data_IF_490301769545
#
_entry.id   IF_490301769545
#
_cell.length_a   1.000
_cell.length_b   1.000
_cell.length_c   1.000
_cell.angle_alpha   90.00
_cell.angle_beta   90.00
_cell.angle_gamma   90.00
#
_symmetry.space_group_name_H-M   'P 1'
#
loop_
_entity.id
_entity.type
_entity.pdbx_description
1 polymer ?
#
# COMPACT_ATOMS: atom_id res chain seq x y z
N UNK A 1 -4.04 -2.17 -13.84
CA UNK A 1 -4.54 -1.27 -13.26
C UNK A 1 -4.73 -1.78 -11.79
N UNK A 2 -4.69 -2.61 -11.27
CA UNK A 2 -4.46 -3.33 -10.04
C UNK A 2 -3.65 -2.31 -9.19
N UNK A 3 -2.21 -1.86 -9.44
CA UNK A 3 -1.63 -1.09 -8.36
C UNK A 3 -2.29 0.33 -8.51
N UNK A 4 -2.60 0.99 -9.38
CA UNK A 4 -3.48 1.93 -9.00
C UNK A 4 -4.73 1.94 -7.61
N UNK A 5 -5.77 0.77 -8.02
CA UNK A 5 -6.32 0.37 -7.32
C UNK A 5 -5.84 0.41 -5.75
N UNK A 6 -4.72 -0.65 -5.64
CA UNK A 6 -4.23 -0.41 -4.65
C UNK A 6 -3.76 0.89 -3.72
N UNK A 7 -3.28 1.51 -4.86
CA UNK A 7 -2.33 3.05 -3.89
C UNK A 7 -3.27 4.27 -3.64
N UNK A 8 -5.05 3.86 -4.54
CA UNK A 8 -6.00 4.96 -4.35
C UNK A 8 -6.18 4.35 -3.01
N UNK A 9 -6.63 3.06 -2.68
CA UNK A 9 -6.93 2.72 -1.74
C UNK A 9 -6.01 3.28 -0.49
N UNK A 10 -4.95 2.80 -0.27
CA UNK A 10 -4.28 3.45 0.67
C UNK A 10 -3.77 5.04 0.67
N UNK A 11 -3.92 5.76 -0.34
CA UNK A 11 -4.30 7.24 -0.03
C UNK A 11 -5.13 7.25 0.72
N UNK A 12 -6.99 6.74 0.56
CA UNK A 12 -7.57 7.03 1.57
C UNK A 12 -7.52 6.45 3.00
N UNK A 13 -6.52 5.33 3.43
CA UNK A 13 -6.61 5.02 4.23
C UNK A 13 -5.72 5.65 5.11
N UNK A 14 -4.65 5.95 4.40
CA UNK A 14 -3.48 7.25 5.48
C UNK A 14 -4.14 8.67 5.56
N UNK A 15 -5.39 9.31 4.54
CA UNK A 15 -5.70 10.58 4.82
C UNK A 15 -6.61 10.24 5.76
N UNK A 16 -7.46 9.56 6.08
CA UNK A 16 -8.84 8.80 7.11
C UNK A 16 -8.32 8.64 8.45
N UNK A 17 -7.07 7.42 8.35
CA UNK A 17 -6.27 6.74 9.47
C UNK A 17 -5.03 6.73 9.82
N UNK A 18 -4.76 7.80 10.13
CA UNK A 18 -3.53 8.51 10.05
C UNK A 18 -2.73 7.69 11.40
N UNK A 19 -3.51 7.87 12.35
CA UNK A 19 -2.84 7.27 13.53
C UNK A 19 -2.94 5.48 13.56
N UNK A 20 -3.68 4.98 12.89
CA UNK A 20 -3.63 3.71 12.47
C UNK A 20 -2.10 3.23 11.95
N UNK A 21 -2.17 4.07 10.46
CA UNK A 21 -1.06 3.90 9.44
C UNK A 21 0.75 4.42 10.17
N UNK A 22 0.53 5.33 11.53
CA UNK A 22 1.60 5.64 11.74
C UNK A 22 2.09 3.89 13.05
N UNK A 23 1.01 3.93 13.63
CA UNK A 23 1.29 2.12 14.65
C UNK A 23 1.49 0.78 13.94
N UNK A 24 0.89 0.71 12.52
CA UNK A 24 1.55 -0.02 11.15
C UNK A 24 2.46 0.23 10.65
N UNK A 25 3.78 1.17 11.02
CA UNK A 25 4.54 1.43 9.92
C UNK A 25 5.81 0.46 9.13
N UNK A 26 5.11 -0.39 9.21
CA UNK A 26 6.15 -1.71 8.54
C UNK A 26 5.31 -2.25 7.20
N UNK A 27 4.32 -1.59 7.50
CA UNK A 27 3.33 -1.49 6.03
C UNK A 27 4.00 -0.55 4.91
N UNK A 28 4.10 -0.96 3.77
CA UNK A 28 4.76 0.29 2.60
C UNK A 28 3.72 0.94 2.21
N UNK A 29 2.91 1.79 3.18
CA UNK A 29 1.91 2.90 2.35
C UNK A 29 2.22 3.60 1.88
N UNK A 30 3.38 4.42 2.13
CA UNK A 30 3.71 5.79 1.04
C UNK A 30 4.34 5.14 0.12
N UNK A 31 4.81 3.77 0.13
CA UNK A 31 5.38 3.35 -0.90
C UNK A 31 4.74 3.26 -2.90
N UNK A 32 3.38 2.47 -1.52
CA UNK A 32 1.77 1.97 -2.39
C UNK A 32 1.39 3.09 -3.10
N UNK A 33 1.24 4.13 -2.62
CA UNK A 33 0.73 6.23 -3.22
C UNK A 33 1.64 6.07 -4.07
N UNK A 34 3.04 6.22 -3.49
CA UNK A 34 4.31 7.00 -4.65
C UNK A 34 3.76 5.90 -6.45
N UNK A 35 3.80 4.57 -6.10
CA UNK A 35 4.06 3.85 -7.29
C UNK A 35 2.45 4.28 -8.14
N UNK A 36 1.28 4.31 -7.68
CA UNK A 36 0.24 5.04 -8.08
C UNK A 36 0.31 6.18 -8.64
N UNK A 37 1.25 6.80 -8.19
CA UNK A 37 1.72 8.59 -8.92
C UNK A 37 2.89 8.19 -9.80
N UNK A 38 3.34 7.59 -9.91
CA UNK A 38 4.04 7.10 -10.68
C UNK A 38 3.64 6.37 -12.05
N UNK A 39 2.53 5.34 -11.90
CA UNK A 39 1.60 4.52 -13.21
C UNK A 39 0.70 6.19 -13.19
N UNK A 40 0.38 6.85 -12.95
CA UNK A 40 -0.57 7.54 -12.87
C UNK A 40 -0.30 8.91 -13.74
N UNK A 41 1.40 9.19 -13.67
CA UNK A 41 1.44 10.56 -14.12
C UNK A 41 2.86 10.58 -14.48
N UNK A 42 3.83 9.19 -14.36
CA UNK A 42 4.73 9.34 -14.86
C UNK A 42 5.13 8.27 -16.13
N UNK A 43 4.41 7.23 -16.70
CA UNK A 43 3.96 6.31 -17.34
C UNK A 43 4.94 6.04 -18.59
N UNK A 44 5.21 7.15 -18.75
CA UNK A 44 6.27 7.31 -19.95
C UNK A 44 7.98 6.79 -18.79
N UNK A 45 7.79 6.80 -17.88
CA UNK A 45 9.45 6.92 -17.51
C UNK A 45 9.21 6.01 -16.17
N UNK A 46 8.30 4.96 -16.63
CA UNK A 46 7.77 3.61 -15.51
C UNK A 46 9.07 2.73 -15.89
N UNK A 47 9.66 2.40 -14.98
CA UNK A 47 11.15 1.46 -14.84
C UNK A 47 10.26 0.18 -14.45
N UNK A 48 10.33 -0.82 -15.75
CA UNK A 48 9.44 -2.01 -15.47
C UNK A 48 10.38 -2.85 -14.88
N UNK A 49 11.47 -2.83 -14.67
CA UNK A 49 12.36 -3.66 -13.78
C UNK A 49 11.71 -3.70 -12.02
N UNK A 50 11.20 -2.42 -11.50
CA UNK A 50 10.72 -1.73 -10.51
C UNK A 50 9.43 -2.89 -10.43
N UNK A 51 8.20 -2.39 -11.55
CA UNK A 51 7.37 -3.08 -11.73
C UNK A 51 7.01 -4.57 -11.36
N UNK A 52 8.36 -5.42 -11.94
CA UNK A 52 8.62 -6.64 -11.96
C UNK A 52 8.81 -7.30 -10.12
N UNK A 53 10.01 -6.47 -9.74
CA UNK A 53 10.30 -6.38 -8.40
C UNK A 53 8.86 -6.33 -7.64
N UNK A 54 8.63 -5.60 -7.48
CA UNK A 54 7.23 -5.56 -7.03
C UNK A 54 6.13 -6.49 -6.92
N UNK A 55 5.80 -6.90 -8.38
CA UNK A 55 4.52 -8.15 -8.39
C UNK A 55 5.48 -9.46 -7.34
N UNK A 56 6.85 -9.44 -7.79
CA UNK A 56 7.38 -10.54 -7.40
C UNK A 56 7.91 -10.67 -6.13
N UNK A 57 8.22 -9.62 -5.12
CA UNK A 57 8.99 -9.72 -3.84
C UNK A 57 7.68 -8.89 -3.17
N UNK A 58 7.74 -7.66 -3.21
CA UNK A 58 6.83 -6.70 -2.41
C UNK A 58 5.27 -6.87 -2.39
N UNK A 59 4.72 -7.42 -3.26
CA UNK A 59 3.26 -7.63 -2.74
C UNK A 59 3.29 -8.86 -2.14
N UNK A 60 4.03 -10.38 -2.19
CA UNK A 60 3.68 -11.35 -1.05
C UNK A 60 4.45 -10.78 0.34
N UNK A 61 5.22 -9.94 0.09
CA UNK A 61 5.22 -9.14 1.79
C UNK A 61 4.68 -8.22 2.61
N UNK A 62 3.70 -7.71 1.57
CA UNK A 62 2.83 -6.65 1.53
C UNK A 62 1.42 -7.44 2.16
N UNK A 63 1.44 -8.80 1.53
CA UNK A 63 0.34 -10.09 2.30
C UNK A 63 0.06 -9.71 3.84
N UNK A 64 1.58 -10.87 4.08
CA UNK A 64 1.92 -10.72 5.55
C UNK A 64 2.25 -9.62 6.19
N UNK A 65 2.33 -8.44 5.87
CA UNK A 65 2.10 -7.19 7.26
C UNK A 65 0.51 -7.00 6.84
N UNK A 66 -0.44 -7.06 5.73
CA UNK A 66 -1.50 -6.38 5.97
C UNK A 66 -2.29 -7.65 6.98
N UNK A 67 -1.52 -8.58 6.96
CA UNK A 67 -3.02 -9.93 7.84
C UNK A 67 -2.95 -9.30 9.11
N UNK A 68 -1.65 -8.65 9.79
CA UNK A 68 -1.48 -8.20 11.10
C UNK A 68 -2.43 -7.14 11.38
N UNK A 69 -2.34 -6.22 10.75
CA UNK A 69 -2.68 -4.53 10.58
C UNK A 69 -4.23 -5.15 10.68
N UNK A 70 -4.73 -6.12 9.69
CA UNK A 70 -6.27 -6.59 9.58
C UNK A 70 -6.98 -6.83 10.47
N UNK A 71 -6.24 -7.75 11.76
CA UNK A 71 -6.58 -8.22 12.71
C UNK A 71 -6.85 -7.22 13.66
N UNK A 72 -5.95 -6.28 13.58
CA UNK A 72 -5.96 -5.15 14.70
C UNK A 72 -7.09 -3.87 14.57
N UNK A 73 -7.47 -3.88 13.19
CA UNK A 73 -8.24 -3.11 12.81
C UNK A 73 -9.98 -3.78 12.91
N UNK A 74 -9.86 -5.18 12.70
CA UNK A 74 -11.15 -5.97 13.06
C UNK A 74 -11.48 -5.79 14.54
N UNK A 75 -10.13 -5.77 15.72
CA UNK A 75 -10.40 -5.86 17.29
C UNK A 75 -10.77 -4.55 17.32
N UNK A 76 -10.36 -3.16 16.96
CA UNK A 76 -11.20 -2.07 17.04
C UNK A 76 -12.23 -1.65 16.87
N UNK A 77 -12.73 -2.83 15.85
CA UNK A 77 -14.20 -2.19 15.30
C UNK A 77 -15.25 -2.95 16.18
N UNK A 78 -14.49 -3.63 17.29
CA UNK A 78 -15.51 -4.41 18.23
C UNK A 78 -15.51 -3.85 19.32
N UNK A 79 -15.17 -2.44 19.37
CA UNK A 79 -15.11 -1.33 20.60
C UNK A 79 -15.79 -0.37 20.04
#
# INVERSE_FOLDING_TARGET
>A
MSLIIIGEAVTKVMDRYAEFTQAHDQVPWRSMRGMRNRIAHGYFEINLDVVWDTVQSALPELLKQLAAARQDANDQSLL
#
